data_IF_604435311706
#
_entry.id   IF_604435311706
#
_cell.length_a   1.000
_cell.length_b   1.000
_cell.length_c   1.000
_cell.angle_alpha   90.00
_cell.angle_beta   90.00
_cell.angle_gamma   90.00
#
_symmetry.space_group_name_H-M   'P 1'
#
loop_
_entity.id
_entity.type
_entity.pdbx_description
1 polymer ?
#
# COMPACT_ATOMS: atom_id res chain seq x y z
N UNK A 1 6.17 18.89 -35.07
CA UNK A 1 5.16 19.60 -34.68
C UNK A 1 3.77 18.39 -34.47
N UNK A 2 2.88 18.41 -33.50
CA UNK A 2 1.63 16.86 -33.54
C UNK A 2 0.62 17.98 -33.51
N UNK A 3 -0.42 17.58 -34.62
CA UNK A 3 -1.63 17.93 -34.93
C UNK A 3 -2.61 16.94 -34.01
N UNK A 4 -4.00 17.21 -34.05
CA UNK A 4 -4.77 16.34 -33.24
C UNK A 4 -4.67 14.68 -33.35
N UNK A 5 -4.88 14.15 -34.40
CA UNK A 5 -4.53 13.20 -35.05
C UNK A 5 -3.47 11.72 -34.71
N UNK A 6 -1.89 13.05 -35.19
CA UNK A 6 -0.90 12.74 -34.25
C UNK A 6 -0.89 12.52 -33.01
N UNK A 7 -1.51 13.35 -31.94
CA UNK A 7 -1.78 13.45 -30.75
C UNK A 7 -1.86 12.16 -30.07
N UNK A 8 -3.25 11.47 -30.88
CA UNK A 8 -3.68 10.15 -30.51
C UNK A 8 -2.54 9.06 -30.87
N UNK A 9 -2.07 9.31 -32.03
CA UNK A 9 -0.99 8.02 -32.04
C UNK A 9 0.32 7.95 -31.35
N UNK A 10 0.73 9.16 -30.62
CA UNK A 10 2.09 9.92 -30.07
C UNK A 10 1.51 9.29 -28.81
N UNK A 11 0.29 9.27 -28.11
CA UNK A 11 -0.84 8.63 -26.92
C UNK A 11 -0.29 7.34 -27.01
N UNK A 12 -1.02 6.76 -28.22
CA UNK A 12 -1.29 5.12 -28.65
C UNK A 12 0.61 4.50 -28.28
N UNK A 13 1.44 5.15 -28.89
CA UNK A 13 2.95 4.49 -28.35
C UNK A 13 3.26 4.78 -27.32
N UNK A 14 2.85 5.61 -26.71
CA UNK A 14 3.91 6.22 -25.14
C UNK A 14 2.84 4.83 -24.59
N UNK A 15 1.77 4.62 -24.31
CA UNK A 15 1.18 3.66 -23.46
C UNK A 15 1.53 2.47 -23.81
N UNK A 16 2.06 1.74 -25.30
CA UNK A 16 2.36 0.50 -25.25
C UNK A 16 3.91 0.61 -25.17
N UNK A 17 4.82 1.30 -25.43
CA UNK A 17 6.52 1.89 -24.90
C UNK A 17 6.09 1.78 -23.29
N UNK A 18 5.35 2.01 -22.28
CA UNK A 18 5.01 2.31 -20.69
C UNK A 18 4.42 0.78 -20.36
N UNK A 19 3.57 0.18 -21.00
CA UNK A 19 3.09 -0.78 -20.42
C UNK A 19 4.23 -2.50 -20.65
N UNK A 20 5.27 -2.21 -21.60
CA UNK A 20 6.34 -3.00 -21.68
C UNK A 20 7.24 -2.85 -20.34
N UNK A 21 7.55 -1.58 -20.02
CA UNK A 21 8.45 -1.54 -18.49
C UNK A 21 7.26 -1.51 -17.89
N UNK A 22 6.24 -1.40 -17.18
CA UNK A 22 6.02 -1.31 -15.85
C UNK A 22 5.46 -2.50 -14.90
N UNK A 23 5.56 -3.48 -15.95
CA UNK A 23 5.12 -5.18 -15.36
C UNK A 23 3.86 -4.87 -14.30
N UNK A 24 3.15 -4.02 -14.22
CA UNK A 24 1.57 -3.81 -13.84
C UNK A 24 0.74 -4.43 -14.79
N UNK A 25 -0.49 -4.86 -13.83
CA UNK A 25 -1.82 -4.84 -14.73
C UNK A 25 -1.91 -4.04 -14.76
N UNK A 26 -1.79 -2.48 -13.55
CA UNK A 26 -2.75 -1.58 -13.37
C UNK A 26 -2.28 -0.51 -14.31
N UNK A 27 -3.35 0.16 -15.60
CA UNK A 27 -3.03 1.49 -16.37
C UNK A 27 -2.71 2.20 -15.78
N UNK A 28 -1.41 3.17 -15.80
CA UNK A 28 -1.26 4.24 -15.49
C UNK A 28 -1.96 5.43 -16.23
N UNK A 29 -1.84 6.50 -15.07
CA UNK A 29 -2.75 8.10 -15.55
C UNK A 29 -1.81 8.37 -16.10
N UNK A 30 -1.99 8.63 -17.40
CA UNK A 30 -1.13 9.82 -18.14
C UNK A 30 -1.86 11.18 -18.19
N UNK A 31 -1.36 12.39 -17.83
CA UNK A 31 -2.20 13.81 -18.13
C UNK A 31 -1.66 14.37 -19.59
N UNK A 32 -2.21 14.79 -20.38
CA UNK A 32 -1.98 15.08 -21.76
C UNK A 32 -1.80 17.09 -21.55
N UNK A 33 -1.42 17.82 -21.23
CA UNK A 33 -1.10 18.85 -21.40
C UNK A 33 0.27 20.03 -21.80
N UNK A 34 0.37 21.06 -22.00
CA UNK A 34 1.53 21.80 -22.60
C UNK A 34 0.83 22.70 -20.48
N UNK A 35 2.38 22.47 -20.28
CA UNK A 35 2.52 23.23 -18.90
C UNK A 35 3.02 24.47 -19.25
N UNK A 36 3.73 25.01 -20.28
CA UNK A 36 3.80 26.34 -20.45
C UNK A 36 3.43 27.00 -20.55
N UNK A 37 3.54 28.36 -19.76
CA UNK A 37 2.53 29.67 -19.53
C UNK A 37 2.09 30.42 -21.08
N UNK A 38 2.43 29.98 -22.42
CA UNK A 38 2.06 30.73 -23.87
C UNK A 38 0.59 30.00 -24.00
N UNK A 39 0.05 30.76 -24.70
CA UNK A 39 -1.14 30.27 -25.06
C UNK A 39 -1.06 28.64 -26.13
N UNK A 40 -2.25 28.20 -26.40
CA UNK A 40 -1.85 26.64 -27.55
C UNK A 40 -2.04 27.21 -28.82
N UNK A 41 -0.75 26.64 -29.66
CA UNK A 41 -0.81 26.94 -30.69
C UNK A 41 -2.06 26.20 -31.41
N UNK A 42 -2.43 25.36 -30.72
CA UNK A 42 -3.65 24.39 -31.12
C UNK A 42 -4.74 24.65 -30.23
N UNK A 43 -6.01 24.88 -30.58
CA UNK A 43 -7.12 25.02 -29.95
C UNK A 43 -8.23 24.09 -30.15
N UNK A 44 -7.87 23.12 -30.98
CA UNK A 44 -9.06 21.71 -30.72
C UNK A 44 -9.10 21.14 -29.66
N UNK A 45 -8.05 20.87 -28.85
CA UNK A 45 -7.95 20.11 -26.90
C UNK A 45 -7.88 20.99 -26.37
N UNK A 46 -7.84 21.78 -26.48
CA UNK A 46 -7.37 23.30 -25.15
C UNK A 46 -8.45 22.77 -24.24
N UNK A 47 -10.16 22.58 -23.96
CA UNK A 47 -10.35 22.14 -22.78
C UNK A 47 -9.92 21.11 -22.13
N UNK A 48 -9.47 20.12 -23.02
CA UNK A 48 -8.95 18.50 -22.54
C UNK A 48 -7.57 19.14 -21.48
N UNK A 49 -6.87 19.89 -22.09
CA UNK A 49 -5.35 20.47 -21.58
C UNK A 49 -5.38 21.25 -20.87
N UNK A 50 -6.70 22.28 -20.12
CA UNK A 50 -6.83 23.03 -19.24
C UNK A 50 -7.36 21.81 -17.92
N UNK A 51 -7.99 21.01 -18.40
CA UNK A 51 -8.78 19.96 -17.54
C UNK A 51 -7.51 19.33 -16.82
N UNK A 52 -6.59 18.48 -17.38
CA UNK A 52 -5.22 17.87 -17.22
C UNK A 52 -4.02 18.64 -16.38
N UNK A 53 -4.14 19.96 -17.01
CA UNK A 53 -3.20 20.60 -16.40
C UNK A 53 -3.68 20.78 -14.90
N UNK A 54 -5.34 20.84 -14.84
CA UNK A 54 -5.77 21.42 -13.20
C UNK A 54 -5.60 20.19 -12.51
N UNK A 55 -5.99 19.10 -12.97
CA UNK A 55 -6.06 18.26 -12.25
C UNK A 55 -4.61 17.53 -11.92
N UNK A 56 -3.09 17.42 -12.71
CA UNK A 56 -1.94 17.35 -12.19
C UNK A 56 -1.64 18.44 -11.08
N UNK A 57 -2.35 19.72 -11.12
CA UNK A 57 -2.01 20.42 -10.02
C UNK A 57 -2.33 19.99 -8.77
N UNK A 58 -3.67 19.79 -8.71
CA UNK A 58 -4.33 19.34 -7.53
C UNK A 58 -4.00 17.72 -7.00
N UNK A 59 -3.59 17.14 -8.05
CA UNK A 59 -2.62 16.37 -7.38
C UNK A 59 -1.53 16.53 -6.62
N UNK A 60 -0.55 17.32 -6.85
CA UNK A 60 0.63 18.10 -6.38
C UNK A 60 -0.09 18.39 -5.02
N UNK A 61 -1.33 19.67 -5.40
CA UNK A 61 -1.53 20.06 -4.14
C UNK A 61 -1.70 18.71 -3.29
N UNK A 62 -2.74 17.80 -3.35
CA UNK A 62 -2.82 16.90 -2.67
C UNK A 62 -1.51 15.75 -1.86
N UNK A 63 -0.48 15.74 -3.14
CA UNK A 63 0.98 14.94 -3.13
C UNK A 63 1.35 14.93 -0.93
N UNK A 64 1.52 15.80 -0.46
CA UNK A 64 2.40 16.45 1.09
C UNK A 64 0.89 15.14 1.76
N UNK A 65 -0.05 15.65 2.06
CA UNK A 65 -1.14 14.36 2.46
C UNK A 65 -1.20 13.23 2.52
N UNK A 66 -1.11 12.70 0.94
CA UNK A 66 -1.44 11.43 0.71
C UNK A 66 0.55 11.26 1.12
N UNK A 67 1.33 11.08 1.03
CA UNK A 67 2.46 10.95 1.74
C UNK A 67 2.80 11.03 3.58
N UNK A 68 1.68 11.82 3.82
CA UNK A 68 1.58 11.46 5.69
C UNK A 68 1.05 10.92 5.60
N UNK A 69 0.08 10.72 5.20
CA UNK A 69 -0.82 9.01 5.16
C UNK A 69 -0.70 7.51 5.24
N UNK A 70 0.71 8.02 3.57
CA UNK A 70 1.42 6.44 3.48
C UNK A 70 2.50 6.77 4.52
N UNK A 71 3.34 7.82 4.63
CA UNK A 71 3.75 7.11 5.82
C UNK A 71 3.57 6.62 7.18
N UNK A 72 2.24 7.45 7.47
CA UNK A 72 1.88 6.85 8.92
C UNK A 72 0.96 4.89 8.99
N UNK A 73 1.03 4.62 7.58
CA UNK A 73 0.66 4.09 7.58
C UNK A 73 1.74 2.65 7.59
N UNK A 74 3.04 2.89 7.19
CA UNK A 74 3.99 2.59 7.03
C UNK A 74 4.98 2.23 8.46
N UNK A 75 4.58 3.48 8.90
CA UNK A 75 4.58 3.55 10.53
C UNK A 75 4.39 2.05 11.62
N UNK A 76 2.56 2.41 11.45
CA UNK A 76 1.84 1.64 12.01
C UNK A 76 2.35 -0.08 11.76
N UNK A 77 2.02 -0.39 10.38
CA UNK A 77 3.01 -2.06 9.89
C UNK A 77 4.14 -1.95 10.79
N UNK A 78 5.33 -0.86 10.76
CA UNK A 78 6.54 -0.92 11.61
C UNK A 78 6.17 -1.70 12.95
N UNK A 79 5.41 -0.62 13.54
CA UNK A 79 5.12 -1.02 14.92
C UNK A 79 4.59 -2.20 15.43
N UNK A 80 3.41 -2.55 14.63
CA UNK A 80 3.20 -4.07 14.79
C UNK A 80 4.20 -5.12 14.30
N UNK A 81 4.73 -4.70 13.25
CA UNK A 81 5.91 -5.98 13.35
C UNK A 81 6.78 -5.93 14.22
N UNK A 82 7.15 -4.90 15.06
CA UNK A 82 8.26 -4.79 16.14
C UNK A 82 7.55 -5.54 17.51
N UNK A 83 6.01 -5.45 17.55
CA UNK A 83 5.73 -6.16 18.46
C UNK A 83 5.22 -7.63 18.22
N UNK A 84 5.38 -8.09 17.18
CA UNK A 84 5.38 -9.34 17.01
C UNK A 84 7.03 -10.20 17.07
N UNK A 85 8.17 -9.32 16.77
CA UNK A 85 9.20 -9.66 17.12
C UNK A 85 9.31 -9.31 18.61
N UNK A 86 8.86 -8.65 19.31
CA UNK A 86 8.79 -8.53 20.60
C UNK A 86 8.56 -10.07 21.53
N UNK A 87 7.29 -9.92 21.27
CA UNK A 87 6.73 -10.85 21.59
C UNK A 87 7.15 -12.68 21.37
N UNK A 88 7.35 -12.77 20.27
CA UNK A 88 8.32 -14.01 20.01
C UNK A 88 9.70 -14.33 20.75
N UNK A 89 10.30 -12.73 20.69
CA UNK A 89 11.75 -12.59 21.87
C UNK A 89 11.65 -13.07 22.94
N UNK A 90 10.58 -12.81 23.43
CA UNK A 90 10.51 -12.87 24.96
C UNK A 90 9.74 -14.41 25.39
N UNK A 91 9.01 -14.46 23.80
CA UNK A 91 8.40 -16.02 24.91
C UNK A 91 9.19 -17.33 24.64
N UNK A 92 10.43 -16.69 23.22
CA UNK A 92 11.32 -17.43 22.95
C UNK A 92 12.60 -17.48 23.96
N UNK A 93 12.94 -16.80 24.91
CA UNK A 93 13.27 -16.59 26.17
C UNK A 93 12.48 -17.01 27.51
N UNK A 94 11.14 -17.34 27.02
CA UNK A 94 10.59 -17.69 28.73
C UNK A 94 10.64 -19.42 28.56
N UNK A 95 10.68 -19.81 26.81
CA UNK A 95 10.90 -21.48 27.22
C UNK A 95 12.25 -21.72 27.02
N UNK A 96 13.17 -21.06 26.94
CA UNK A 96 14.72 -21.35 26.77
C UNK A 96 14.81 -22.51 28.33
N UNK A 97 15.43 -23.43 28.23
CA UNK A 97 15.55 -23.93 29.75
C UNK A 97 16.86 -23.27 30.32
N UNK A 98 16.77 -23.08 31.62
CA UNK A 98 17.23 -22.95 32.86
C UNK A 98 18.67 -22.85 32.10
N UNK A 99 19.30 -24.08 32.20
CA UNK A 99 20.36 -24.77 32.01
C UNK A 99 20.90 -23.80 31.00
N UNK A 100 20.47 -23.64 29.70
CA UNK A 100 20.90 -23.17 28.47
C UNK A 100 21.04 -21.73 28.84
N UNK A 101 20.13 -20.84 29.51
CA UNK A 101 20.56 -19.34 30.10
C UNK A 101 21.97 -19.29 30.74
N UNK A 102 21.62 -20.18 31.60
CA UNK A 102 22.82 -19.90 32.57
C UNK A 102 24.11 -20.35 31.82
N UNK A 103 24.51 -21.13 31.40
CA UNK A 103 25.93 -21.71 31.04
C UNK A 103 26.05 -22.39 30.17
N UNK A 104 24.83 -22.22 28.77
CA UNK A 104 24.83 -23.13 27.61
C UNK A 104 25.92 -22.55 26.99
N UNK A 105 26.92 -23.05 25.96
CA UNK A 105 26.72 -22.64 24.56
C UNK A 105 26.47 -21.73 23.80
N UNK A 106 26.68 -20.56 23.39
CA UNK A 106 26.17 -20.30 22.35
C UNK A 106 25.29 -21.22 20.90
N UNK A 107 26.17 -22.00 20.59
CA UNK A 107 25.84 -22.55 19.25
C UNK A 107 24.49 -24.00 20.24
N UNK A 108 24.50 -24.19 21.18
CA UNK A 108 23.93 -25.54 21.95
C UNK A 108 22.46 -24.63 21.54
N UNK A 109 22.53 -23.07 22.23
CA UNK A 109 21.34 -22.39 22.12
C UNK A 109 20.16 -21.99 20.86
N UNK A 110 21.55 -21.60 19.27
CA UNK A 110 21.31 -21.40 18.62
C UNK A 110 20.47 -23.31 18.15
N UNK A 111 21.12 -24.19 17.99
CA UNK A 111 20.75 -25.37 17.80
C UNK A 111 19.21 -25.35 18.26
N UNK A 112 18.80 -25.42 19.85
CA UNK A 112 17.67 -25.54 20.43
C UNK A 112 16.52 -24.80 19.95
N UNK A 113 16.90 -23.50 19.29
CA UNK A 113 16.06 -22.48 19.22
C UNK A 113 15.31 -22.91 17.66
N UNK A 114 16.53 -23.74 16.48
CA UNK A 114 16.13 -24.07 15.43
C UNK A 114 15.38 -24.97 15.55
N UNK A 115 15.77 -25.74 16.07
CA UNK A 115 14.51 -27.35 15.85
C UNK A 115 13.17 -26.73 16.66
N UNK A 116 12.83 -25.93 17.38
CA UNK A 116 11.57 -25.28 18.76
C UNK A 116 11.08 -24.14 17.66
N UNK A 117 11.91 -23.41 16.57
CA UNK A 117 11.39 -21.90 16.27
C UNK A 117 9.56 -22.21 15.68
N UNK A 118 9.26 -22.91 15.03
CA UNK A 118 8.10 -23.26 14.07
C UNK A 118 7.40 -23.08 15.26
N UNK A 119 7.26 -24.09 15.90
CA UNK A 119 6.42 -24.54 17.38
C UNK A 119 6.00 -23.03 18.47
N UNK A 120 7.30 -22.43 18.37
CA UNK A 120 7.35 -21.64 19.48
C UNK A 120 6.43 -20.18 18.80
N UNK A 121 6.24 -19.97 17.24
CA UNK A 121 5.68 -19.13 16.77
C UNK A 121 4.29 -19.16 16.68
N UNK A 122 4.08 -20.62 16.35
CA UNK A 122 2.59 -20.92 16.85
C UNK A 122 1.71 -20.12 18.10
N UNK A 123 2.56 -20.75 18.72
CA UNK A 123 2.59 -21.02 20.54
C UNK A 123 2.45 -19.39 20.50
N UNK A 124 3.44 -18.47 20.22
CA UNK A 124 3.55 -17.24 20.48
C UNK A 124 2.05 -16.23 20.09
N UNK A 125 2.17 -16.73 18.53
CA UNK A 125 0.98 -15.92 17.85
C UNK A 125 -0.49 -16.13 18.69
N UNK A 126 -0.39 -17.54 18.96
CA UNK A 126 -1.37 -17.65 20.14
C UNK A 126 -2.34 -17.37 21.21
N UNK A 127 -1.06 -17.11 22.02
CA UNK A 127 -0.71 -16.55 23.29
C UNK A 127 -1.11 -14.86 23.37
N UNK A 128 -0.64 -14.17 22.10
CA UNK A 128 -0.77 -13.01 22.42
C UNK A 128 -1.58 -12.11 21.14
N UNK A 129 -2.95 -13.11 20.91
CA UNK A 129 -3.31 -13.00 19.56
C UNK A 129 -2.70 -12.11 18.36
N UNK A 130 -2.19 -12.64 17.89
CA UNK A 130 -1.50 -11.81 16.39
C UNK A 130 -2.35 -12.53 14.77
N UNK A 131 -2.40 -11.26 14.56
CA UNK A 131 -2.87 -11.48 13.20
C UNK A 131 -1.57 -12.39 12.58
N UNK A 132 -1.56 -13.32 11.70
CA UNK A 132 -0.66 -14.05 10.72
C UNK A 132 -0.22 -13.21 9.70
N UNK A 133 -0.57 -11.77 9.30
CA UNK A 133 -0.21 -10.75 8.50
C UNK A 133 0.85 -10.16 9.02
N UNK A 134 1.04 -10.24 10.40
CA UNK A 134 2.19 -9.43 11.47
C UNK A 134 3.11 -10.13 11.18
N UNK A 135 3.00 -11.56 11.34
CA UNK A 135 4.43 -12.71 11.67
C UNK A 135 5.28 -12.38 10.79
N UNK A 136 6.68 -12.47 11.20
CA UNK A 136 7.65 -12.17 10.34
C UNK A 136 8.21 -13.84 9.70
N UNK A 137 8.20 -13.74 8.34
CA UNK A 137 8.76 -15.41 7.76
C UNK A 137 9.80 -16.02 9.17
N UNK A 138 9.19 -16.73 8.56
CA UNK A 138 10.07 -18.00 9.99
C UNK A 138 11.75 -18.18 9.12
N UNK A 139 11.75 -18.71 7.99
CA UNK A 139 13.35 -18.54 7.35
C UNK A 139 14.18 -17.32 7.63
N UNK A 140 13.65 -16.42 7.08
CA UNK A 140 14.57 -15.00 7.28
C UNK A 140 14.49 -14.77 8.80
N UNK A 141 13.36 -15.12 10.02
CA UNK A 141 14.01 -14.78 10.90
C UNK A 141 14.78 -16.50 11.91
N UNK A 142 15.15 -17.20 11.19
CA UNK A 142 15.94 -18.71 11.54
C UNK A 142 17.26 -17.68 11.16
N UNK A 143 17.61 -17.07 10.25
CA UNK A 143 18.70 -16.38 9.43
C UNK A 143 19.49 -15.34 10.50
N UNK A 144 18.17 -14.55 10.72
CA UNK A 144 18.99 -13.12 11.83
C UNK A 144 19.42 -13.94 13.07
N UNK A 145 18.49 -14.61 13.76
CA UNK A 145 18.56 -15.61 14.61
C UNK A 145 20.09 -16.26 15.11
N UNK A 146 20.68 -16.97 13.51
CA UNK A 146 21.57 -17.68 13.68
C UNK A 146 23.01 -16.57 13.72
N UNK A 147 22.79 -15.18 13.12
CA UNK A 147 24.14 -14.37 12.97
C UNK A 147 23.75 -13.14 14.38
N UNK A 148 22.95 -13.17 15.15
CA UNK A 148 22.49 -12.76 16.84
C UNK A 148 23.53 -13.06 17.63
N UNK A 149 24.65 -11.94 18.01
CA UNK A 149 25.39 -12.19 19.63
C UNK A 149 24.17 -11.87 20.38
N UNK A 150 24.48 -13.01 21.98
CA UNK A 150 24.30 -12.99 22.67
C UNK A 150 22.69 -13.54 22.75
N UNK A 151 22.33 -14.14 22.01
CA UNK A 151 21.04 -15.27 22.38
C UNK A 151 20.79 -15.34 23.67
N UNK A 152 20.91 -15.58 24.89
CA UNK A 152 21.03 -15.56 26.38
C UNK A 152 20.94 -14.42 27.09
N UNK A 153 20.37 -13.47 26.47
CA UNK A 153 20.32 -11.63 26.79
C UNK A 153 19.47 -11.48 26.20
N UNK A 154 18.32 -12.39 25.66
CA UNK A 154 16.89 -11.96 25.14
C UNK A 154 16.00 -11.02 26.44
N UNK A 155 15.72 -9.44 26.00
CA UNK A 155 14.71 -9.17 26.77
C UNK A 155 13.79 -10.29 27.85
N UNK A 156 13.21 -9.91 28.90
CA UNK A 156 12.46 -10.09 29.20
C UNK A 156 10.83 -10.24 28.83
N UNK A 157 9.90 -10.54 29.15
CA UNK A 157 8.78 -9.95 29.06
C UNK A 157 7.95 -8.85 29.90
N UNK A 158 7.70 -7.85 29.51
CA UNK A 158 7.17 -6.90 30.04
C UNK A 158 5.97 -6.26 29.49
N UNK A 159 4.99 -6.19 29.85
CA UNK A 159 3.34 -5.96 29.29
C UNK A 159 3.57 -4.50 29.65
N UNK A 160 3.80 -3.28 29.94
CA UNK A 160 3.70 -2.19 29.57
C UNK A 160 4.43 -1.37 28.60
N UNK A 161 5.45 -2.22 27.98
CA UNK A 161 6.00 -1.79 26.23
C UNK A 161 4.68 -2.35 25.47
N UNK A 162 4.22 -3.29 25.66
CA UNK A 162 3.38 -3.80 24.27
C UNK A 162 2.07 -3.30 24.85
N UNK A 163 1.44 -2.69 25.55
CA UNK A 163 0.38 -1.74 26.03
C UNK A 163 0.33 -0.65 25.52
N UNK A 164 1.88 -0.16 25.98
CA UNK A 164 2.49 0.88 24.99
C UNK A 164 2.48 1.23 23.59
N UNK A 165 3.13 0.45 22.58
CA UNK A 165 3.15 -0.05 21.55
C UNK A 165 1.81 -0.28 21.15
N UNK A 166 0.76 -0.82 21.93
CA UNK A 166 -0.49 -0.93 21.29
C UNK A 166 -1.29 0.32 21.65
N UNK A 167 -1.64 1.29 22.50
CA UNK A 167 -1.61 2.20 22.86
C UNK A 167 -1.41 3.21 21.92
N UNK A 168 0.15 3.11 21.23
CA UNK A 168 0.65 4.33 20.08
C UNK A 168 0.16 4.08 18.67
N UNK A 169 -0.15 2.09 18.28
CA UNK A 169 -1.14 2.10 17.58
C UNK A 169 -2.52 2.76 16.96
N UNK A 170 -3.31 2.38 18.54
CA UNK A 170 -4.60 2.33 18.12
C UNK A 170 -5.11 4.09 18.59
N UNK A 171 -4.55 4.94 19.48
CA UNK A 171 -4.96 6.38 19.74
C UNK A 171 -3.82 7.18 19.12
N UNK A 172 -3.04 7.24 18.87
CA UNK A 172 -1.41 8.06 19.22
C UNK A 172 -1.64 8.26 17.50
N UNK A 173 -1.83 6.86 16.80
CA UNK A 173 -1.12 7.56 15.18
C UNK A 173 -2.27 7.69 14.80
N UNK A 174 -3.49 6.95 15.06
CA UNK A 174 -4.85 8.05 14.30
C UNK A 174 -5.09 9.45 15.07
N UNK A 175 -4.82 9.51 16.30
CA UNK A 175 -4.78 11.16 16.60
C UNK A 175 -4.18 11.74 15.89
N UNK A 176 -2.61 12.08 15.30
CA UNK A 176 -2.18 12.36 14.37
C UNK A 176 -2.77 12.35 13.29
N UNK A 177 -3.11 11.58 12.84
CA UNK A 177 -4.01 11.46 11.07
C UNK A 177 -5.27 12.66 11.55
N UNK A 178 -6.16 12.70 12.76
CA UNK A 178 -7.21 13.22 12.76
C UNK A 178 -6.74 14.91 13.41
N UNK A 179 -5.81 15.14 14.19
CA UNK A 179 -5.53 16.56 13.96
C UNK A 179 -4.43 17.29 13.08
N UNK A 180 -3.64 16.29 11.84
CA UNK A 180 -3.35 16.71 11.15
C UNK A 180 -4.14 17.02 10.21
N UNK A 181 -5.62 16.54 9.79
CA UNK A 181 -6.33 16.60 9.31
C UNK A 181 -7.48 18.01 9.27
N UNK A 182 -7.18 18.69 9.91
CA UNK A 182 -7.68 20.41 10.01
C UNK A 182 -8.02 20.56 9.03
N UNK A 183 -7.88 20.69 7.93
CA UNK A 183 -8.37 20.86 6.55
C UNK A 183 -9.24 19.84 5.70
N UNK A 184 -10.05 20.04 6.12
CA UNK A 184 -11.48 19.44 5.37
C UNK A 184 -11.36 17.66 4.66
N UNK A 185 -11.71 16.66 5.75
CA UNK A 185 -11.71 15.27 4.63
C UNK A 185 -12.98 15.31 3.97
N UNK A 186 -12.53 15.93 2.61
CA UNK A 186 -12.71 15.66 1.39
C UNK A 186 -12.56 14.67 0.48
N UNK A 187 -12.92 12.96 0.43
CA UNK A 187 -12.93 12.48 0.08
C UNK A 187 -11.11 12.04 -0.64
N UNK A 188 -10.53 11.36 -0.11
CA UNK A 188 -9.57 10.37 -0.47
C UNK A 188 -9.88 9.15 -0.87
N UNK A 189 -10.18 8.84 -1.74
CA UNK A 189 -10.52 7.75 -2.60
C UNK A 189 -10.69 6.34 -1.64
N UNK A 190 -11.68 5.46 -1.15
CA UNK A 190 -12.20 4.28 -1.31
C UNK A 190 -11.41 3.31 -2.09
N UNK A 191 -10.73 2.22 -1.67
CA UNK A 191 -10.62 1.22 -2.84
C UNK A 191 -12.21 0.34 -2.14
N UNK A 192 -13.11 0.55 -2.89
CA UNK A 192 -14.58 -0.39 -2.88
C UNK A 192 -15.25 -0.36 -3.96
N UNK A 193 -15.45 -1.59 -4.61
CA UNK A 193 -16.49 -1.29 -5.51
C UNK A 193 -17.45 -1.00 -5.93
N UNK A 194 -17.67 -0.80 -7.62
CA UNK A 194 -19.26 -0.34 -7.75
C UNK A 194 -19.46 1.29 -7.71
N UNK A 195 -19.64 1.52 -8.88
CA UNK A 195 -20.76 2.30 -8.93
C UNK A 195 -20.52 3.71 -9.63
N UNK A 196 -20.13 4.58 -8.75
CA UNK A 196 -20.11 5.88 -8.51
C UNK A 196 -18.80 6.90 -9.58
N UNK A 197 -17.58 6.28 -8.93
CA UNK A 197 -16.12 7.05 -9.75
C UNK A 197 -15.84 6.19 -11.51
N UNK A 198 -17.46 6.05 -12.21
CA UNK A 198 -16.93 6.30 -13.47
C UNK A 198 -16.61 7.20 -14.62
N UNK A 199 -16.68 7.90 -13.76
CA UNK A 199 -17.13 8.79 -14.74
C UNK A 199 -15.19 10.28 -14.83
N UNK A 200 -14.56 9.98 -14.38
CA UNK A 200 -13.26 10.56 -14.07
C UNK A 200 -12.01 8.68 -15.15
N UNK A 201 -12.38 7.41 -15.13
CA UNK A 201 -11.62 6.66 -15.60
C UNK A 201 -11.93 6.20 -17.07
N UNK A 202 -12.45 7.33 -17.61
CA UNK A 202 -12.50 6.42 -19.67
C UNK A 202 -11.23 7.50 -19.95
N UNK A 203 -10.26 6.72 -20.78
CA UNK A 203 -9.35 7.56 -21.18
C UNK A 203 -9.10 8.68 -22.42
N UNK A 204 -8.18 9.02 -22.40
CA UNK A 204 -8.17 10.50 -23.39
C UNK A 204 -8.59 10.15 -24.33
N UNK A 205 -8.87 8.68 -24.97
CA UNK A 205 -9.20 8.13 -26.47
C UNK A 205 -10.53 8.66 -26.65
N UNK A 206 -11.44 8.04 -25.51
CA UNK A 206 -12.91 8.53 -25.45
C UNK A 206 -13.07 10.06 -25.42
N UNK A 207 -12.30 10.59 -24.49
CA UNK A 207 -12.70 12.13 -25.07
C UNK A 207 -12.14 12.62 -25.93
N UNK A 208 -11.27 11.88 -26.76
CA UNK A 208 -11.05 12.44 -28.31
C UNK A 208 -12.06 12.21 -29.50
N UNK A 209 -12.94 11.44 -28.58
CA UNK A 209 -14.27 10.85 -29.79
C UNK A 209 -13.86 9.52 -30.33
N UNK A 210 -13.01 8.50 -29.97
CA UNK A 210 -12.59 7.39 -30.22
C UNK A 210 -13.21 6.01 -29.05
N UNK A 211 -14.59 6.52 -29.06
CA UNK A 211 -15.08 5.53 -28.05
C UNK A 211 -16.53 4.79 -28.99
N UNK A 212 -16.06 3.97 -28.48
CA UNK A 212 -17.09 2.49 -29.32
C UNK A 212 -18.69 2.86 -29.42
N UNK A 213 -19.34 3.04 -31.00
CA UNK A 213 -20.66 3.25 -30.92
C UNK A 213 -21.75 2.58 -30.41
N UNK A 214 -21.35 1.72 -30.38
CA UNK A 214 -21.76 0.03 -30.00
C UNK A 214 -22.71 -0.26 -28.52
N UNK A 215 -23.14 0.41 -27.30
CA UNK A 215 -23.16 0.20 -26.24
C UNK A 215 -24.23 1.71 -25.70
N UNK A 216 -25.36 1.73 -26.39
CA UNK A 216 -26.79 1.97 -25.80
C UNK A 216 -27.72 2.14 -27.09
N UNK A 217 -28.56 1.20 -27.36
CA UNK A 217 -30.09 1.26 -27.17
C UNK A 217 -30.50 0.33 -26.74
N UNK A 218 -30.84 -0.42 -25.50
CA UNK A 218 -31.89 -0.79 -25.07
C UNK A 218 -33.44 -0.02 -25.14
N UNK A 219 -34.41 -1.37 -25.27
CA UNK A 219 -36.09 -1.43 -24.94
C UNK A 219 -36.56 -1.48 -26.35
N UNK A 220 -37.35 -2.09 -26.24
CA UNK A 220 -38.87 -2.33 -25.98
C UNK A 220 -39.28 -2.34 -27.51
N UNK A 221 -40.04 -3.75 -28.13
CA UNK A 221 -41.31 -4.09 -28.37
C UNK A 221 -41.13 -5.92 -28.66
N UNK A 222 -42.11 -5.85 -27.77
CA UNK A 222 -43.75 -6.64 -27.41
C UNK A 222 -43.73 -7.35 -28.64
N UNK A 223 -44.20 -8.78 -28.34
CA UNK A 223 -44.93 -9.56 -28.64
C UNK A 223 -46.21 -9.45 -29.02
N UNK A 224 -46.19 -10.14 -30.32
CA UNK A 224 -47.83 -10.65 -31.06
C UNK A 224 -47.23 -11.39 -32.24
N UNK A 225 -47.64 -12.87 -32.03
CA UNK A 225 -48.40 -13.52 -32.71
C UNK A 225 -48.47 -13.27 -34.53
N UNK A 226 -48.40 -13.89 -35.96
CA UNK A 226 -49.25 -15.24 -35.85
C UNK A 226 -48.07 -16.47 -36.44
#
# INVERSE_FOLDING_TARGET
QIGASNLVRVYGALLWNVGKVLRTPEVTKVFVSSFWDEEYRFKDHKKLFDQDKANVLEELRNLPRATLLRRTHTIVERMRRVRAHYCILTYLRSQLPWHLRAFGSEARVRHWCDCNLPRLFEEAQRLHKMSSGDMPDIVAFREKLSTLEGIQRLPAWDSEVVEEITRAIDDRVPGIINGAHGVSAGEMARPEGGGAAAKGRLGLLERLGFGNPGASRSAKRRRTEV
#
